data_IF_099584109675
#
_entry.id   IF_099584109675
#
_cell.length_a   1.000
_cell.length_b   1.000
_cell.length_c   1.000
_cell.angle_alpha   90.00
_cell.angle_beta   90.00
_cell.angle_gamma   90.00
#
_symmetry.space_group_name_H-M   'P 1'
#
loop_
_entity.id
_entity.type
_entity.pdbx_description
1 polymer ?
#
# COMPACT_ATOMS: atom_id res chain seq x y z
N UNK A 1 -7.53 19.26 -5.03
CA UNK A 1 -7.01 20.12 -6.33
C UNK A 1 -6.09 19.03 -7.42
N UNK A 2 -5.34 18.12 -6.69
CA UNK A 2 -5.23 16.69 -7.72
C UNK A 2 -6.64 16.24 -8.29
N UNK A 3 -7.25 15.96 -7.75
CA UNK A 3 -8.44 15.26 -8.23
C UNK A 3 -9.88 15.47 -9.01
N UNK A 4 -9.97 17.20 -8.16
CA UNK A 4 -10.45 18.06 -8.78
C UNK A 4 -12.27 18.04 -8.97
N UNK A 5 -12.10 16.75 -7.76
CA UNK A 5 -13.78 16.49 -6.76
C UNK A 5 -13.31 16.90 -5.81
N UNK A 6 -14.41 17.99 -5.34
CA UNK A 6 -14.93 18.67 -4.21
C UNK A 6 -15.89 17.79 -3.08
N UNK A 7 -16.15 17.71 -1.76
CA UNK A 7 -16.61 17.46 -1.03
C UNK A 7 -18.21 17.57 -1.98
N UNK A 8 -18.97 18.89 -2.38
CA UNK A 8 -19.87 19.21 -2.66
C UNK A 8 -20.31 18.20 -3.99
N UNK A 9 -19.28 18.02 -4.46
CA UNK A 9 -19.45 16.83 -6.07
C UNK A 9 -19.64 15.52 -5.50
N UNK A 10 -19.07 15.26 -4.59
CA UNK A 10 -19.08 13.87 -4.00
C UNK A 10 -20.80 13.40 -3.07
N UNK A 11 -20.93 14.58 -2.43
CA UNK A 11 -22.08 14.08 -2.00
C UNK A 11 -23.16 14.42 -3.08
N UNK A 12 -23.10 15.15 -3.88
CA UNK A 12 -24.37 15.17 -4.53
C UNK A 12 -24.40 14.23 -5.43
N UNK A 13 -23.33 13.56 -6.34
CA UNK A 13 -23.20 12.81 -7.19
C UNK A 13 -23.00 11.43 -6.35
N UNK A 14 -22.63 11.00 -5.01
CA UNK A 14 -22.98 10.07 -4.92
C UNK A 14 -23.39 9.23 -3.38
N UNK A 15 -22.95 8.20 -3.12
CA UNK A 15 -24.14 7.12 -1.91
C UNK A 15 -23.53 7.40 -1.14
N UNK A 16 -24.19 6.48 0.19
CA UNK A 16 -23.19 6.71 1.76
C UNK A 16 -21.70 5.64 1.40
N UNK A 17 -21.20 5.77 2.72
CA UNK A 17 -20.15 4.46 2.17
C UNK A 17 -20.43 3.04 2.68
N UNK A 18 -21.61 3.12 3.23
CA UNK A 18 -22.21 1.59 3.63
C UNK A 18 -22.40 1.16 1.97
N UNK A 19 -23.41 1.76 0.95
CA UNK A 19 -23.94 1.48 -0.08
C UNK A 19 -22.40 1.44 -1.18
N UNK A 20 -21.83 2.47 -0.89
CA UNK A 20 -20.50 2.79 -1.71
C UNK A 20 -19.43 0.71 -1.72
N UNK A 21 -19.38 0.76 -0.55
CA UNK A 21 -18.94 -0.14 0.34
C UNK A 21 -19.34 -2.07 -0.45
N UNK A 22 -21.00 -1.50 -0.54
CA UNK A 22 -21.40 -3.04 -1.00
C UNK A 22 -21.35 -3.02 -2.39
N UNK A 23 -21.32 -1.68 -3.32
CA UNK A 23 -21.17 -1.90 -4.80
C UNK A 23 -19.60 -2.20 -4.82
N UNK A 24 -18.64 -1.94 -4.37
CA UNK A 24 -17.11 -2.66 -4.30
C UNK A 24 -17.12 -3.77 -4.17
N UNK A 25 -17.71 -4.22 -2.88
CA UNK A 25 -17.96 -5.75 -2.34
C UNK A 25 -18.69 -6.73 -3.71
N UNK A 26 -19.41 -6.58 -4.06
CA UNK A 26 -20.09 -7.05 -4.96
C UNK A 26 -19.62 -7.12 -6.10
N UNK A 27 -18.79 -6.52 -6.84
CA UNK A 27 -17.78 -6.45 -7.76
C UNK A 27 -16.35 -7.16 -7.63
N UNK A 28 -15.93 -7.05 -6.01
CA UNK A 28 -14.54 -7.61 -5.90
C UNK A 28 -15.15 -9.15 -5.67
N UNK A 29 -16.03 -9.35 -5.26
CA UNK A 29 -16.03 -10.96 -4.72
C UNK A 29 -16.95 -12.23 -5.79
N UNK A 30 -16.81 -11.05 -7.38
CA UNK A 30 -17.18 -12.74 -8.07
C UNK A 30 -15.78 -13.62 -8.27
N UNK A 31 -16.52 -14.65 -8.69
CA UNK A 31 -15.07 -15.65 -8.77
C UNK A 31 -14.48 -15.48 -9.67
N UNK A 32 -13.33 -16.42 -9.61
CA UNK A 32 -11.88 -16.09 -10.06
C UNK A 32 -11.74 -14.88 -10.25
N UNK A 33 -11.97 -14.01 -9.82
CA UNK A 33 -11.50 -12.40 -10.38
C UNK A 33 -9.91 -12.41 -9.61
N UNK A 34 -9.07 -11.53 -10.22
CA UNK A 34 -7.85 -11.01 -10.20
C UNK A 34 -8.37 -9.42 -10.44
N UNK A 35 -8.49 -8.50 -9.20
CA UNK A 35 -7.94 -7.43 -9.05
C UNK A 35 -6.98 -6.52 -8.93
N UNK A 36 -7.15 -5.79 -10.11
CA UNK A 36 -5.69 -5.11 -10.14
C UNK A 36 -5.61 -3.69 -10.67
N UNK A 37 -5.02 -2.86 -10.01
CA UNK A 37 -4.62 -1.51 -10.42
C UNK A 37 -3.23 -1.22 -10.89
N UNK A 38 -2.93 0.72 -10.64
CA UNK A 38 -1.67 0.87 -10.69
C UNK A 38 -1.39 1.06 -9.27
N UNK A 39 -0.40 0.76 -8.34
CA UNK A 39 0.26 0.81 -7.02
C UNK A 39 -1.02 0.95 -5.94
N UNK A 40 -1.95 -0.11 -6.98
CA UNK A 40 -3.13 -0.21 -5.97
C UNK A 40 -2.69 -0.81 -4.36
N UNK A 41 -1.90 -1.95 -4.91
CA UNK A 41 -1.45 -2.83 -3.17
C UNK A 41 -0.95 -2.24 -2.15
N UNK A 42 -0.18 -0.89 -2.31
CA UNK A 42 0.13 0.39 -1.03
C UNK A 42 -0.74 1.20 -0.87
N UNK A 43 -2.15 1.16 -1.58
CA UNK A 43 -2.58 2.38 -1.54
C UNK A 43 -4.09 1.91 -2.14
N UNK A 44 -4.75 1.67 -2.79
CA UNK A 44 -6.26 1.57 -3.21
C UNK A 44 -6.64 0.53 -2.07
N UNK A 45 -5.44 -0.86 -2.03
CA UNK A 45 -5.90 -1.79 -1.79
C UNK A 45 -6.29 -1.79 -0.24
N UNK A 46 -5.42 -0.59 0.63
CA UNK A 46 -5.42 0.02 1.90
C UNK A 46 -7.01 0.77 2.08
N UNK A 47 -7.12 1.53 1.12
CA UNK A 47 -8.64 2.10 1.10
C UNK A 47 -9.38 1.20 1.12
N UNK A 48 -9.43 -0.09 0.42
CA UNK A 48 -10.77 -0.76 0.55
C UNK A 48 -10.83 -1.64 1.36
N UNK A 49 -9.67 -2.04 2.23
CA UNK A 49 -9.43 -2.75 3.65
C UNK A 49 -10.48 -2.00 4.28
N UNK A 50 -9.75 -0.18 4.36
CA UNK A 50 -10.45 0.08 5.61
C UNK A 50 -12.54 0.58 5.43
N UNK A 51 -12.79 1.10 4.37
CA UNK A 51 -14.03 1.14 3.82
C UNK A 51 -14.70 -0.22 4.01
N UNK A 52 -13.92 -1.84 3.97
CA UNK A 52 -14.82 -2.85 4.19
C UNK A 52 -15.02 -3.22 5.42
N UNK A 53 -13.76 -2.55 6.45
CA UNK A 53 -13.63 -2.61 7.78
C UNK A 53 -14.97 -1.64 8.52
N UNK A 54 -14.57 -0.83 8.44
CA UNK A 54 -15.85 0.40 8.53
C UNK A 54 -17.19 -0.12 8.34
N UNK A 55 -17.87 -1.02 7.04
CA UNK A 55 -18.49 -1.18 6.78
C UNK A 55 -19.21 -2.38 6.67
N UNK A 56 -18.34 -2.99 8.02
CA UNK A 56 -18.82 -3.90 8.21
C UNK A 56 -18.94 -5.62 7.38
N UNK A 57 -17.88 -5.33 5.89
CA UNK A 57 -17.62 -6.32 5.39
C UNK A 57 -15.85 -7.15 5.30
N UNK A 58 -15.70 -8.52 5.43
CA UNK A 58 -14.55 -8.84 5.74
C UNK A 58 -13.14 -8.31 4.89
N UNK A 59 -12.26 -7.48 5.23
CA UNK A 59 -11.30 -6.77 4.74
C UNK A 59 -10.81 -7.40 3.80
N UNK A 60 -10.21 -8.71 3.73
CA UNK A 60 -9.02 -9.79 2.97
C UNK A 60 -10.33 -10.67 2.10
N UNK A 61 -11.15 -10.88 2.68
CA UNK A 61 -11.62 -12.59 1.82
C UNK A 61 -11.79 -11.96 0.37
N UNK A 62 -12.03 -10.81 0.06
CA UNK A 62 -12.38 -10.64 -1.54
C UNK A 62 -11.44 -10.65 -2.29
N UNK A 63 -9.49 -10.76 -2.14
CA UNK A 63 -8.44 -10.79 -2.72
C UNK A 63 -7.46 -12.75 -2.51
N UNK A 64 -8.75 -13.29 -1.97
CA UNK A 64 -8.05 -14.58 -2.07
C UNK A 64 -9.34 -16.08 -1.69
N UNK A 65 -10.77 -15.39 -1.65
CA UNK A 65 -11.58 -16.43 -1.58
C UNK A 65 -12.15 -16.43 -3.09
N UNK A 66 -12.86 -17.81 -3.24
CA UNK A 66 -14.01 -17.93 -4.66
C UNK A 66 -12.74 -18.19 -5.88
N UNK A 67 -11.47 -18.40 -5.61
CA UNK A 67 -10.14 -18.47 -6.56
C UNK A 67 -9.83 -17.17 -6.64
N UNK A 68 -10.03 -16.22 -5.90
CA UNK A 68 -9.32 -14.71 -6.49
C UNK A 68 -8.36 -14.75 -5.66
N UNK A 69 -8.00 -13.49 -6.67
CA UNK A 69 -6.54 -12.91 -6.33
C UNK A 69 -6.40 -11.50 -6.57
N UNK A 70 -5.10 -10.72 -6.33
CA UNK A 70 -4.76 -10.12 -6.21
C UNK A 70 -3.38 -9.45 -7.30
N UNK A 71 -3.38 -8.31 -7.87
CA UNK A 71 -1.96 -7.84 -8.64
C UNK A 71 -2.06 -6.57 -8.81
N UNK A 72 -0.72 -5.92 -8.70
CA UNK A 72 -0.26 -4.66 -9.53
C UNK A 72 0.37 -3.95 -10.12
N UNK A 73 0.15 -3.27 -11.18
CA UNK A 73 1.16 -3.29 -12.45
C UNK A 73 2.11 -2.22 -12.56
N UNK A 74 2.14 -1.29 -10.97
CA UNK A 74 3.62 -0.68 -10.99
C UNK A 74 5.20 -1.51 -11.12
N UNK A 75 5.07 -2.64 -10.32
CA UNK A 75 5.95 -3.43 -9.79
C UNK A 75 6.56 -3.90 -10.96
N UNK A 76 5.17 -4.84 -12.23
CA UNK A 76 5.33 -5.17 -13.34
C UNK A 76 5.91 -4.00 -14.47
N UNK A 77 5.47 -2.57 -14.39
CA UNK A 77 6.05 -1.90 -15.35
C UNK A 77 7.92 -1.74 -14.92
N UNK A 78 8.48 -1.06 -13.36
CA UNK A 78 9.76 -1.53 -12.99
C UNK A 78 10.31 -2.77 -13.36
N UNK A 79 9.56 -3.69 -13.34
CA UNK A 79 10.04 -5.48 -13.42
C UNK A 79 10.91 -5.83 -15.27
N UNK A 80 9.90 -4.49 -15.85
CA UNK A 80 9.78 -4.87 -17.24
C UNK A 80 11.08 -4.18 -17.87
N UNK A 81 10.99 -2.60 -17.27
CA UNK A 81 12.26 -2.33 -17.34
C UNK A 81 13.39 -2.25 -17.13
N UNK A 82 13.83 -3.40 -15.60
CA UNK A 82 14.93 -3.85 -15.27
C UNK A 82 15.38 -4.44 -15.79
N UNK A 83 14.51 -5.63 -16.10
CA UNK A 83 14.82 -7.08 -16.45
C UNK A 83 14.86 -6.80 -18.33
N UNK A 84 14.11 -6.56 -18.93
CA UNK A 84 13.61 -7.18 -20.54
C UNK A 84 13.09 -5.61 -20.91
N UNK A 85 13.48 -4.58 -21.07
CA UNK A 85 13.51 -3.09 -21.46
C UNK A 85 12.63 -3.13 -22.52
N UNK A 86 13.46 -3.68 -23.61
CA UNK A 86 13.39 -3.71 -25.23
C UNK A 86 11.59 -3.84 -25.67
N UNK A 87 11.16 -2.73 -26.57
CA UNK A 87 9.98 -2.87 -26.84
C UNK A 87 8.95 -1.95 -26.41
N UNK A 88 9.59 -1.13 -25.61
CA UNK A 88 8.74 -0.29 -24.32
C UNK A 88 9.33 1.02 -24.51
N UNK A 89 9.02 2.10 -24.52
CA UNK A 89 9.33 3.57 -24.40
C UNK A 89 9.41 3.92 -23.05
N UNK A 90 10.53 4.06 -22.29
CA UNK A 90 10.75 4.14 -21.08
C UNK A 90 11.31 6.17 -20.52
N UNK A 91 10.19 6.83 -20.19
CA UNK A 91 10.30 8.24 -19.86
C UNK A 91 11.21 8.37 -19.09
N UNK A 92 12.36 9.33 -18.91
CA UNK A 92 12.99 9.95 -17.74
C UNK A 92 12.27 10.88 -16.67
N UNK A 93 12.46 11.36 -15.83
CA UNK A 93 12.10 12.41 -15.04
C UNK A 93 13.19 13.49 -14.86
N UNK A 94 13.09 14.21 -14.27
CA UNK A 94 13.96 15.86 -14.51
C UNK A 94 15.17 15.71 -14.04
N UNK A 95 15.52 14.36 -12.77
CA UNK A 95 16.83 14.17 -12.37
C UNK A 95 17.92 12.80 -13.56
N UNK A 96 17.04 12.98 -15.11
CA UNK A 96 17.55 11.16 -15.70
C UNK A 96 17.67 9.99 -15.13
N UNK A 97 16.81 9.77 -14.37
CA UNK A 97 16.31 8.52 -13.61
C UNK A 97 14.79 8.22 -14.39
N UNK A 98 14.60 6.85 -14.36
CA UNK A 98 13.53 6.16 -14.89
C UNK A 98 12.29 6.79 -14.29
N UNK A 99 11.36 6.92 -15.07
CA UNK A 99 9.65 7.54 -14.69
C UNK A 99 8.79 6.59 -15.12
N UNK A 100 8.07 6.13 -13.65
CA UNK A 100 6.95 5.11 -13.73
C UNK A 100 5.75 5.67 -13.44
N UNK A 101 5.44 7.13 -13.43
CA UNK A 101 4.37 7.81 -13.30
C UNK A 101 3.31 6.89 -14.46
N UNK A 102 2.19 6.58 -14.49
CA UNK A 102 1.32 6.32 -15.77
C UNK A 102 1.18 7.42 -16.76
N UNK A 103 0.96 8.60 -16.39
CA UNK A 103 0.67 9.75 -17.14
C UNK A 103 2.33 9.75 -18.29
N UNK A 104 3.07 9.96 -17.49
CA UNK A 104 4.19 9.53 -18.19
C UNK A 104 4.80 8.37 -19.26
N UNK A 105 4.10 6.93 -18.90
CA UNK A 105 4.53 5.78 -19.46
C UNK A 105 3.55 6.14 -20.89
N UNK A 106 2.12 6.53 -20.79
CA UNK A 106 1.15 6.64 -21.35
C UNK A 106 1.72 7.42 -22.45
N UNK A 107 2.21 8.25 -22.16
CA UNK A 107 2.42 9.41 -22.73
C UNK A 107 3.91 9.10 -24.16
N UNK A 108 4.74 8.59 -23.35
CA UNK A 108 6.07 7.48 -24.30
C UNK A 108 5.54 6.96 -25.24
N UNK A 109 4.40 5.96 -24.92
CA UNK A 109 4.19 4.35 -25.74
C UNK A 109 3.11 5.37 -26.52
N UNK A 110 2.64 6.35 -26.88
CA UNK A 110 1.49 6.47 -27.48
C UNK A 110 0.33 6.34 -27.28
N UNK A 111 -0.07 5.78 -25.72
CA UNK A 111 -1.30 5.13 -25.44
C UNK A 111 -2.14 6.68 -25.01
N UNK A 112 -3.57 6.61 -25.24
CA UNK A 112 -4.32 8.18 -24.74
C UNK A 112 -4.90 7.83 -23.51
N UNK A 113 -4.62 8.90 -22.88
CA UNK A 113 -4.52 9.59 -21.49
C UNK A 113 -5.26 10.84 -21.49
N UNK A 114 -6.59 10.77 -21.45
CA UNK A 114 -6.62 12.16 -21.73
C UNK A 114 -6.84 12.56 -20.62
N UNK A 115 -7.58 12.72 -19.52
CA UNK A 115 -7.52 13.45 -18.51
C UNK A 115 -7.02 12.61 -16.87
N UNK A 116 -5.40 12.55 -16.88
CA UNK A 116 -5.03 12.16 -16.00
C UNK A 116 -5.60 12.36 -14.57
N UNK A 117 -5.94 11.54 -13.34
CA UNK A 117 -6.67 11.30 -12.59
C UNK A 117 -8.04 11.36 -12.27
N UNK A 118 -8.48 11.12 -13.63
CA UNK A 118 -9.93 10.56 -13.81
C UNK A 118 -9.94 9.32 -13.86
N UNK A 119 -10.80 8.50 -12.75
CA UNK A 119 -10.20 7.17 -12.21
C UNK A 119 -10.73 6.49 -13.48
N UNK A 120 -11.94 6.81 -14.66
CA UNK A 120 -11.56 5.97 -15.94
C UNK A 120 -10.23 5.59 -16.55
N UNK A 121 -10.11 7.01 -16.91
CA UNK A 121 -9.32 7.56 -18.11
C UNK A 121 -7.92 6.33 -17.13
N UNK A 122 -7.29 6.77 -15.81
CA UNK A 122 -6.77 5.88 -15.07
C UNK A 122 -6.56 4.62 -14.91
N UNK A 123 -7.87 4.13 -15.07
CA UNK A 123 -8.01 2.50 -15.72
C UNK A 123 -7.73 2.35 -17.05
N UNK A 124 -8.15 2.97 -18.31
CA UNK A 124 -8.29 2.15 -19.17
C UNK A 124 -6.54 2.58 -19.53
N UNK A 125 -5.94 3.28 -18.97
CA UNK A 125 -3.70 3.24 -19.16
C UNK A 125 -3.68 2.76 -18.78
N UNK A 126 -4.06 2.17 -17.46
CA UNK A 126 -3.64 0.86 -16.84
C UNK A 126 -4.10 -0.73 -17.94
N UNK A 127 -4.89 -0.65 -18.16
CA UNK A 127 -5.75 -1.87 -19.24
C UNK A 127 -4.02 -1.89 -20.32
N UNK A 128 -4.31 -0.37 -20.84
CA UNK A 128 -3.48 -0.21 -21.80
C UNK A 128 -2.06 -0.74 -21.56
N UNK A 129 -0.88 0.17 -20.52
CA UNK A 129 0.06 -0.26 -20.47
C UNK A 129 0.17 -2.29 -19.93
N UNK A 130 -0.71 -2.95 -19.33
CA UNK A 130 -0.78 -4.10 -19.04
C UNK A 130 -0.85 -4.65 -20.50
N UNK A 131 -1.51 -4.68 -21.42
CA UNK A 131 -1.48 -4.73 -23.12
C UNK A 131 -0.31 -5.00 -23.68
N UNK A 132 0.53 -3.55 -23.19
CA UNK A 132 1.79 -3.42 -24.04
C UNK A 132 2.39 -4.28 -23.61
N UNK A 133 2.93 -4.63 -22.10
CA UNK A 133 3.94 -5.04 -21.81
C UNK A 133 3.43 -6.73 -21.73
N UNK A 134 2.24 -7.09 -22.38
CA UNK A 134 1.50 -8.53 -22.10
C UNK A 134 2.14 -8.71 -23.73
N UNK A 135 1.61 -7.22 -24.79
CA UNK A 135 2.75 -7.73 -26.30
C UNK A 135 4.02 -7.94 -26.32
N UNK A 136 4.67 -6.88 -25.64
CA UNK A 136 5.92 -6.80 -25.99
C UNK A 136 6.95 -7.82 -25.66
N UNK A 137 6.49 -8.37 -24.16
CA UNK A 137 7.75 -9.24 -23.19
C UNK A 137 6.56 -10.35 -22.31
N UNK A 138 5.99 -10.96 -23.52
CA UNK A 138 4.61 -11.86 -22.58
C UNK A 138 5.33 -13.14 -21.71
N UNK A 139 6.13 -13.64 -21.78
CA UNK A 139 7.25 -14.41 -20.58
C UNK A 139 7.63 -13.77 -19.53
N UNK A 140 7.65 -12.24 -19.30
CA UNK A 140 8.02 -12.05 -18.78
C UNK A 140 6.47 -11.59 -17.37
N UNK A 141 5.79 -11.00 -18.18
CA UNK A 141 4.33 -11.21 -17.86
C UNK A 141 3.72 -12.10 -17.36
N UNK A 142 3.47 -13.35 -17.99
CA UNK A 142 3.18 -14.36 -17.70
C UNK A 142 3.87 -15.35 -16.47
N UNK A 143 5.09 -14.97 -16.53
CA UNK A 143 6.09 -15.18 -14.88
C UNK A 143 5.53 -14.46 -13.64
N UNK A 144 5.51 -12.81 -13.70
CA UNK A 144 5.13 -12.16 -12.99
C UNK A 144 3.78 -12.19 -12.80
N UNK A 145 2.86 -12.78 -13.38
CA UNK A 145 1.72 -13.13 -13.13
C UNK A 145 1.17 -14.17 -12.47
N UNK A 146 1.89 -15.54 -13.00
CA UNK A 146 1.69 -16.57 -12.11
C UNK A 146 2.27 -16.34 -10.79
N UNK A 147 3.65 -15.36 -10.38
CA UNK A 147 4.09 -15.53 -9.71
C UNK A 147 3.72 -14.18 -8.39
N UNK A 148 2.61 -13.21 -8.33
CA UNK A 148 1.72 -12.51 -7.89
C UNK A 148 1.17 -13.94 -6.69
N UNK A 149 0.83 -14.99 -6.82
CA UNK A 149 0.21 -15.77 -5.97
C UNK A 149 1.81 -16.29 -4.45
N UNK A 150 1.42 -15.97 -3.21
CA UNK A 150 2.42 -16.32 -2.43
C UNK A 150 2.82 -17.80 -2.42
N UNK A 151 2.39 -18.77 -2.97
CA UNK A 151 2.87 -20.34 -2.85
C UNK A 151 3.82 -20.08 -4.21
N UNK A 152 3.10 -19.57 -4.91
CA UNK A 152 4.52 -19.77 -6.46
C UNK A 152 5.83 -18.99 -5.89
N UNK A 153 5.58 -17.84 -5.48
CA UNK A 153 6.50 -17.27 -4.52
C UNK A 153 7.62 -17.88 -3.89
N UNK A 154 7.13 -18.53 -2.62
CA UNK A 154 7.35 -19.42 -2.16
C UNK A 154 8.28 -20.67 -2.71
N UNK A 155 8.00 -21.10 -3.45
CA UNK A 155 9.12 -21.98 -4.18
C UNK A 155 10.67 -21.61 -4.87
N UNK A 156 10.64 -20.12 -4.59
CA UNK A 156 11.66 -19.11 -5.35
C UNK A 156 12.82 -19.13 -4.03
N UNK A 157 11.72 -18.89 -2.79
CA UNK A 157 12.81 -18.76 -1.40
C UNK A 157 13.48 -19.89 -0.75
N UNK A 158 14.67 -20.20 -0.83
CA UNK A 158 15.24 -21.18 -0.42
C UNK A 158 16.84 -20.40 0.83
N UNK A 159 15.73 -20.33 2.11
CA UNK A 159 16.61 -19.70 3.13
C UNK A 159 17.74 -20.19 3.51
N UNK A 160 17.92 -21.63 4.45
CA UNK A 160 19.10 -22.73 3.86
C UNK A 160 20.53 -22.58 2.86
N UNK A 161 19.96 -22.52 2.10
CA UNK A 161 20.81 -22.20 1.10
C UNK A 161 21.42 -20.80 0.93
N UNK A 162 21.13 -20.05 1.17
CA UNK A 162 20.99 -18.55 1.14
C UNK A 162 21.05 -18.38 -0.16
N UNK A 163 19.88 -18.62 -0.98
CA UNK A 163 20.08 -18.92 -2.32
C UNK A 163 19.32 -17.53 -2.87
N UNK A 164 20.35 -16.61 -3.65
CA UNK A 164 20.09 -15.27 -4.17
C UNK A 164 19.06 -14.99 -5.12
N UNK A 165 18.00 -13.83 -5.13
CA UNK A 165 17.08 -14.05 -5.38
C UNK A 165 17.26 -12.55 -6.54
N UNK A 166 16.95 -12.07 -7.74
CA UNK A 166 16.32 -10.40 -8.00
C UNK A 166 15.39 -10.24 -7.48
N UNK A 167 15.14 -8.49 -6.40
CA UNK A 167 14.09 -8.05 -6.55
C UNK A 167 14.01 -7.29 -6.97
N UNK A 168 13.02 -6.72 -7.42
CA UNK A 168 12.74 -5.35 -7.71
C UNK A 168 11.05 -4.79 -6.74
N UNK A 169 11.64 -3.21 -6.58
CA UNK A 169 10.81 -2.78 -5.43
C UNK A 169 11.30 -1.33 -5.42
N UNK A 170 10.25 -0.37 -5.72
CA UNK A 170 10.39 1.19 -5.50
C UNK A 170 11.38 1.53 -4.30
N UNK A 171 11.89 0.68 -3.26
CA UNK A 171 12.67 1.23 -2.11
C UNK A 171 13.95 1.15 -2.34
N UNK A 172 14.48 0.46 -3.24
CA UNK A 172 15.60 0.29 -3.97
C UNK A 172 16.33 1.37 -4.56
N UNK A 173 15.22 2.48 -4.80
CA UNK A 173 15.66 3.75 -5.82
C UNK A 173 15.55 3.53 -7.37
N UNK A 174 15.48 4.85 -8.05
CA UNK A 174 15.55 4.78 -9.52
C UNK A 174 16.62 4.50 -9.99
N UNK A 175 17.59 5.32 -9.22
CA UNK A 175 19.22 5.26 -9.86
C UNK A 175 20.03 3.78 -9.89
N UNK A 176 19.53 3.03 -9.12
CA UNK A 176 19.36 1.43 -9.93
C UNK A 176 18.37 0.94 -10.85
N UNK A 177 17.41 1.17 -11.00
CA UNK A 177 15.99 0.50 -11.77
C UNK A 177 15.02 -0.19 -10.90
N UNK A 178 15.14 0.34 -9.73
CA UNK A 178 14.46 -0.04 -8.79
C UNK A 178 15.25 -1.78 -8.18
N UNK A 179 15.92 -2.09 -8.89
CA UNK A 179 16.59 -3.49 -8.65
C UNK A 179 17.41 -3.92 -7.89
N UNK A 180 17.72 -4.79 -7.33
CA UNK A 180 19.01 -5.83 -6.50
C UNK A 180 18.75 -7.13 -6.65
N UNK A 181 19.89 -7.64 -6.23
CA UNK A 181 20.23 -9.25 -6.00
C UNK A 181 20.04 -8.67 -4.26
N UNK A 182 18.89 -10.05 -3.66
CA UNK A 182 18.52 -10.05 -2.21
C UNK A 182 18.89 -11.66 -1.43
N UNK A 183 19.38 -11.58 -0.86
CA UNK A 183 19.26 -12.92 -0.06
C UNK A 183 18.47 -13.61 1.38
N UNK A 184 17.47 -14.22 1.27
CA UNK A 184 16.48 -14.61 2.16
C UNK A 184 17.43 -14.96 3.33
N UNK A 185 17.29 -14.71 4.48
CA UNK A 185 17.87 -14.95 5.96
C UNK A 185 16.99 -15.47 6.80
N UNK A 186 15.78 -15.28 6.63
CA UNK A 186 14.39 -15.78 7.85
C UNK A 186 12.91 -15.35 7.39
N UNK A 187 11.96 -16.07 8.21
CA UNK A 187 10.69 -15.56 8.16
C UNK A 187 10.88 -14.45 9.57
N UNK A 188 9.91 -13.60 9.20
CA UNK A 188 10.01 -12.67 10.02
C UNK A 188 8.96 -13.45 11.36
N UNK A 189 9.41 -13.23 12.53
CA UNK A 189 8.74 -13.69 13.90
C UNK A 189 7.52 -13.86 14.20
N UNK A 190 6.64 -12.68 13.97
CA UNK A 190 5.50 -12.64 13.92
C UNK A 190 4.48 -12.64 12.52
N UNK A 191 5.20 -11.77 11.56
CA UNK A 191 4.42 -11.78 10.37
C UNK A 191 5.16 -12.69 9.66
N UNK A 192 3.76 -13.62 9.37
CA UNK A 192 3.66 -15.06 8.66
C UNK A 192 3.98 -14.71 7.18
N UNK A 193 3.74 -13.66 6.58
CA UNK A 193 3.97 -12.85 5.04
C UNK A 193 5.21 -12.13 4.87
N UNK A 194 5.83 -11.96 5.78
CA UNK A 194 7.25 -11.17 5.48
C UNK A 194 8.42 -12.21 6.01
N UNK A 195 9.16 -12.08 4.37
CA UNK A 195 10.35 -12.46 4.64
C UNK A 195 11.62 -11.50 4.98
N UNK A 196 12.51 -11.84 5.78
CA UNK A 196 13.86 -10.83 5.64
C UNK A 196 14.69 -11.43 5.18
N UNK A 197 14.98 -9.81 4.78
CA UNK A 197 16.23 -10.51 3.25
C UNK A 197 17.20 -9.09 3.26
N UNK A 198 18.35 -9.76 2.91
CA UNK A 198 19.61 -8.86 2.80
C UNK A 198 19.45 -7.93 1.24
N UNK A 199 20.02 -7.40 1.19
CA UNK A 199 20.10 -5.90 -0.07
C UNK A 199 21.83 -6.58 -0.42
N UNK A 200 22.09 -7.66 -1.59
CA UNK A 200 23.66 -7.54 -1.72
C UNK A 200 24.76 -6.63 -2.23
N UNK A 201 23.88 -5.64 -2.47
CA UNK A 201 24.33 -4.51 -3.33
C UNK A 201 24.84 -3.48 -2.21
N UNK A 202 24.56 -4.38 -1.06
CA UNK A 202 24.64 -2.75 0.53
C UNK A 202 25.96 -3.12 1.08
N UNK A 203 26.59 -2.68 2.04
CA UNK A 203 27.06 -2.23 2.93
C UNK A 203 26.90 -3.45 3.90
N UNK A 204 27.53 -4.53 4.16
CA UNK A 204 27.45 -5.22 5.06
C UNK A 204 28.20 -4.73 6.49
N UNK A 205 29.48 -4.32 6.39
CA UNK A 205 30.24 -3.87 7.66
C UNK A 205 29.16 -3.67 8.69
N UNK A 206 28.08 -2.96 8.71
CA UNK A 206 26.93 -2.72 10.01
C UNK A 206 26.53 -3.99 10.33
N UNK A 207 25.84 -5.18 9.69
CA UNK A 207 25.34 -6.39 9.97
C UNK A 207 26.50 -7.23 10.90
N UNK A 208 27.50 -6.74 10.24
CA UNK A 208 29.23 -7.64 11.16
C UNK A 208 29.30 -7.30 12.29
N UNK A 209 29.41 -5.68 12.51
CA UNK A 209 29.86 -5.03 13.56
C UNK A 209 29.24 -5.07 14.74
N UNK A 210 27.71 -4.48 14.10
CA UNK A 210 26.75 -4.10 15.31
C UNK A 210 25.84 -4.55 15.85
N UNK A 211 25.68 -4.89 17.16
CA UNK A 211 24.20 -5.33 17.92
C UNK A 211 23.39 -5.76 17.55
N UNK A 212 22.21 -6.04 17.68
CA UNK A 212 20.84 -5.82 17.19
C UNK A 212 19.81 -4.67 17.81
N UNK A 213 20.27 -3.99 18.72
CA UNK A 213 19.70 -2.84 19.21
C UNK A 213 19.83 -2.14 18.45
N UNK A 214 21.58 -1.51 18.32
CA UNK A 214 22.60 -0.71 17.18
C UNK A 214 21.86 -0.40 15.66
N UNK A 215 21.20 -1.90 15.17
CA UNK A 215 21.12 -2.29 14.03
C UNK A 215 19.57 -1.99 14.31
N UNK A 216 18.39 -2.06 15.04
CA UNK A 216 17.23 -1.78 15.01
C UNK A 216 17.44 -0.82 15.11
N UNK A 217 17.96 0.33 16.12
CA UNK A 217 17.82 1.37 15.90
C UNK A 217 18.10 2.52 14.65
N UNK A 218 19.24 1.75 14.40
CA UNK A 218 19.43 2.77 12.60
C UNK A 218 18.39 2.33 11.35
N UNK A 219 18.14 0.79 11.47
CA UNK A 219 17.31 0.14 10.48
C UNK A 219 15.91 1.62 10.44
N UNK A 220 15.86 2.31 11.84
CA UNK A 220 14.60 3.01 12.04
C UNK A 220 14.71 4.50 11.84
N UNK A 221 16.30 4.81 11.92
CA UNK A 221 16.66 6.31 11.76
C UNK A 221 16.33 6.85 9.88
N UNK A 222 15.79 7.97 9.63
CA UNK A 222 15.90 8.35 8.45
C UNK A 222 16.68 8.44 7.96
N UNK A 223 17.30 8.67 6.77
CA UNK A 223 18.79 8.13 5.84
C UNK A 223 19.31 9.65 6.16
N UNK A 224 18.36 10.64 6.07
CA UNK A 224 18.43 11.87 6.10
C UNK A 224 19.46 12.46 7.70
N UNK A 225 19.25 12.06 8.46
CA UNK A 225 19.22 12.09 9.67
C UNK A 225 20.85 11.11 10.08
N UNK A 226 21.07 9.79 9.03
CA UNK A 226 22.03 8.85 9.23
C UNK A 226 23.77 9.73 9.06
N UNK A 227 23.75 11.15 8.39
CA UNK A 227 24.70 11.29 8.10
C UNK A 227 25.74 10.71 7.09
N UNK A 228 27.03 10.51 7.87
CA UNK A 228 28.23 9.63 6.72
C UNK A 228 27.78 8.17 7.10
N UNK A 229 27.15 7.92 8.20
CA UNK A 229 26.74 6.05 8.33
C UNK A 229 25.69 5.50 6.92
N UNK A 230 26.32 4.27 6.72
CA UNK A 230 25.67 3.15 6.08
C UNK A 230 24.57 2.76 6.27
N UNK A 231 23.76 3.39 5.84
CA UNK A 231 22.19 2.38 5.75
C UNK A 231 22.08 0.94 6.19
N UNK A 232 21.02 0.56 6.92
CA UNK A 232 21.40 -1.42 7.20
C UNK A 232 20.59 -1.81 5.43
N UNK A 233 21.46 -2.23 4.73
CA UNK A 233 20.67 -3.51 3.97
C UNK A 233 19.44 -4.27 3.87
N UNK A 234 19.35 -4.43 5.00
CA UNK A 234 18.07 -5.62 5.69
C UNK A 234 16.50 -4.50 5.05
N UNK A 235 15.78 -5.27 4.29
CA UNK A 235 14.62 -5.38 4.23
C UNK A 235 13.24 -6.67 4.38
N UNK A 236 12.45 -5.87 4.39
CA UNK A 236 11.14 -7.15 4.45
C UNK A 236 10.59 -6.84 2.97
N UNK A 237 10.65 -8.40 3.04
CA UNK A 237 10.13 -8.76 1.38
C UNK A 237 8.32 -9.42 1.70
N UNK A 238 7.11 -8.43 1.48
CA UNK A 238 6.16 -9.08 2.33
C UNK A 238 5.28 -9.89 1.17
N UNK A 239 5.22 -11.55 1.27
CA UNK A 239 4.66 -12.48 -0.18
C UNK A 239 3.29 -12.05 -0.08
N UNK A 240 2.81 -11.67 0.42
CA UNK A 240 1.24 -11.36 -0.16
C UNK A 240 1.18 -10.58 -0.37
N UNK A 241 2.17 -8.83 -0.80
CA UNK A 241 1.95 -7.84 -1.98
C UNK A 241 2.20 -7.99 -2.84
N UNK A 242 2.29 -9.05 -3.59
CA UNK A 242 2.92 -9.18 -4.97
C UNK A 242 4.06 -8.92 -5.26
N UNK A 243 5.25 -9.06 -4.29
CA UNK A 243 6.43 -8.81 -4.87
C UNK A 243 6.90 -9.13 -5.69
N UNK A 244 7.84 -8.50 -6.70
CA UNK A 244 8.40 -9.22 -7.67
C UNK A 244 9.91 -9.51 -7.11
N UNK A 245 10.27 -11.28 -7.09
CA UNK A 245 10.95 -11.93 -7.13
C UNK A 245 11.24 -13.05 -7.88
N UNK A 246 12.48 -12.77 -8.64
CA UNK A 246 13.01 -14.02 -10.01
C UNK A 246 14.01 -14.79 -9.35
N UNK A 247 14.43 -15.91 -10.27
CA UNK A 247 16.08 -16.38 -9.57
C UNK A 247 16.80 -15.44 -10.13
N UNK A 248 17.97 -15.54 -9.52
CA UNK A 248 19.74 -14.59 -9.33
C UNK A 248 19.77 -14.84 -10.96
N UNK A 249 19.80 -15.90 -11.48
CA UNK A 249 19.99 -15.62 -13.46
C UNK A 249 19.14 -14.66 -14.51
N UNK A 250 17.81 -14.51 -13.48
CA UNK A 250 16.97 -13.68 -14.82
C UNK A 250 17.65 -11.89 -14.97
N UNK A 251 18.42 -11.63 -14.04
CA UNK A 251 19.17 -10.63 -14.41
C UNK A 251 20.72 -10.68 -15.12
N UNK A 252 20.46 -10.38 -16.26
CA UNK A 252 21.62 -11.00 -17.11
C UNK A 252 22.97 -9.86 -16.83
N UNK A 253 24.33 -10.27 -17.49
CA UNK A 253 25.67 -9.64 -16.90
C UNK A 253 25.17 -7.81 -17.56
N UNK A 254 24.55 -8.15 -18.63
CA UNK A 254 24.24 -6.66 -19.55
C UNK A 254 23.12 -5.30 -18.95
N UNK A 255 22.57 -6.59 -18.16
CA UNK A 255 21.02 -5.33 -17.19
C UNK A 255 21.54 -5.02 -15.83
N UNK A 256 22.49 -5.66 -15.37
CA UNK A 256 23.25 -5.55 -14.48
C UNK A 256 24.03 -4.35 -14.66
N UNK A 257 24.93 -4.45 -15.52
CA UNK A 257 25.66 -3.27 -16.29
C UNK A 257 25.15 -1.83 -16.32
N UNK A 258 23.79 -1.98 -17.16
CA UNK A 258 22.99 -1.11 -17.56
C UNK A 258 22.20 -0.55 -16.30
N UNK A 259 21.64 -1.14 -15.10
CA UNK A 259 21.63 -0.56 -13.75
C UNK A 259 22.50 -0.06 -12.96
N UNK A 260 23.66 -0.23 -13.10
CA UNK A 260 24.82 -0.17 -12.19
C UNK A 260 24.93 -0.95 -10.86
N UNK A 261 24.57 -2.34 -11.22
CA UNK A 261 24.85 -3.45 -10.30
C UNK A 261 26.15 -4.10 -10.41
N UNK A 262 26.61 -3.67 -9.38
CA UNK A 262 28.05 -5.14 -9.40
C UNK A 262 27.87 -6.07 -9.08
N UNK A 263 27.60 -7.08 -9.49
CA UNK A 263 27.58 -8.86 -9.33
C UNK A 263 28.42 -9.28 -8.58
N UNK A 264 29.47 -8.73 -8.64
CA UNK A 264 30.69 -9.56 -8.27
C UNK A 264 30.63 -8.96 -6.82
N UNK A 265 30.65 -7.78 -6.64
CA UNK A 265 30.31 -7.25 -5.14
C UNK A 265 29.12 -8.56 -4.56
N UNK A 266 27.58 -7.87 -5.22
CA UNK A 266 26.89 -8.64 -4.87
C UNK A 266 27.73 -10.90 -3.74
N UNK A 267 28.45 -11.16 -5.01
CA UNK A 267 29.05 -12.52 -4.65
C UNK A 267 29.65 -12.71 -3.65
N UNK A 268 30.58 -11.40 -3.49
CA UNK A 268 31.61 -11.39 -2.25
C UNK A 268 30.78 -10.93 -1.39
N UNK A 269 29.77 -10.30 -0.92
CA UNK A 269 28.90 -10.58 0.10
C UNK A 269 27.84 -11.31 0.19
N UNK A 270 27.85 -12.35 -0.85
CA UNK A 270 27.02 -13.49 -0.55
C UNK A 270 27.92 -14.40 0.07
N UNK A 271 29.35 -14.50 0.30
CA UNK A 271 29.86 -15.21 0.33
C UNK A 271 30.30 -14.74 1.97
N UNK A 272 30.71 -13.58 2.15
CA UNK A 272 31.02 -13.11 3.54
C UNK A 272 29.44 -13.52 4.48
N UNK A 273 28.54 -13.37 4.06
CA UNK A 273 27.19 -13.90 4.62
C UNK A 273 26.96 -15.41 4.78
N UNK A 274 27.07 -16.46 4.35
CA UNK A 274 27.95 -17.56 4.29
C UNK A 274 28.57 -18.04 5.70
N UNK A 275 29.69 -17.35 5.33
CA UNK A 275 30.66 -17.18 6.66
C UNK A 275 30.50 -16.87 8.19
N UNK A 276 28.98 -16.11 8.59
CA UNK A 276 28.72 -15.61 9.50
C UNK A 276 26.99 -15.80 9.94
N UNK A 277 27.00 -16.93 9.80
CA UNK A 277 25.48 -17.77 9.76
C UNK A 277 24.86 -16.79 11.11
N UNK A 278 26.02 -15.99 12.52
CA UNK A 278 24.95 -15.69 13.51
C UNK A 278 24.04 -14.23 13.06
N UNK A 279 24.68 -13.50 11.93
CA UNK A 279 23.70 -12.72 11.32
C UNK A 279 22.09 -13.02 11.20
N UNK A 280 21.81 -13.91 10.94
CA UNK A 280 20.57 -14.69 10.82
C UNK A 280 19.44 -14.72 12.22
N UNK A 281 20.17 -15.05 13.45
CA UNK A 281 19.90 -14.89 14.83
C UNK A 281 19.77 -13.08 15.27
N UNK A 282 20.45 -12.47 15.33
CA UNK A 282 20.70 -10.83 15.03
C UNK A 282 19.31 -10.38 14.48
N UNK A 283 19.18 -10.46 12.79
CA UNK A 283 18.10 -10.23 12.34
C UNK A 283 16.74 -10.61 13.11
N UNK A 284 16.51 -11.64 12.92
CA UNK A 284 15.48 -12.21 13.56
C UNK A 284 15.13 -11.72 15.30
N UNK A 285 16.15 -11.42 16.12
CA UNK A 285 15.80 -10.56 17.36
C UNK A 285 15.92 -8.80 16.84
N UNK A 286 16.04 -8.26 16.15
CA UNK A 286 15.52 -6.91 14.87
C UNK A 286 14.51 -6.75 15.72
N UNK A 287 13.49 -7.49 14.35
CA UNK A 287 12.18 -7.95 14.31
C UNK A 287 11.35 -8.34 15.43
N UNK A 288 11.78 -9.50 16.20
CA UNK A 288 11.06 -10.11 17.70
C UNK A 288 11.01 -8.82 18.24
N UNK A 289 11.64 -7.55 19.00
CA UNK A 289 11.73 -6.85 19.69
C UNK A 289 11.51 -5.71 19.43
N UNK A 290 10.97 -5.39 18.30
CA UNK A 290 10.77 -3.71 17.77
C UNK A 290 9.41 -3.29 18.73
N UNK A 291 9.60 -2.11 19.31
CA UNK A 291 9.06 -1.44 20.38
C UNK A 291 7.33 -1.54 19.51
N UNK A 292 6.51 -2.15 20.24
CA UNK A 292 5.05 -1.67 19.98
C UNK A 292 4.94 -0.25 19.77
N UNK A 293 4.65 0.18 18.87
CA UNK A 293 3.65 0.96 18.22
C UNK A 293 2.18 1.41 19.56
N UNK A 294 2.28 3.10 20.15
CA UNK A 294 1.46 2.93 20.84
C UNK A 294 0.13 2.69 19.93
N UNK A 295 -0.84 2.26 20.53
CA UNK A 295 -1.90 1.83 19.44
C UNK A 295 -2.92 3.19 19.80
N UNK A 296 -3.53 3.63 18.71
CA UNK A 296 -4.44 4.72 18.49
C UNK A 296 -5.60 4.20 19.03
N UNK A 297 -6.19 4.99 20.07
CA UNK A 297 -7.36 4.76 20.51
C UNK A 297 -8.83 5.23 19.86
N UNK A 298 -8.12 5.64 18.27
CA UNK A 298 -9.35 5.63 16.91
C UNK A 298 -9.75 4.86 16.18
N UNK A 299 -10.94 4.12 16.78
CA UNK A 299 -11.24 2.44 16.31
C UNK A 299 -11.11 2.90 14.80
N UNK A 300 -11.18 3.88 13.45
CA UNK A 300 -10.95 4.00 12.47
C UNK A 300 -9.30 3.84 11.71
N UNK A 301 -8.25 3.52 12.54
CA UNK A 301 -7.04 3.24 12.56
C UNK A 301 -6.71 1.87 13.20
N UNK A 302 -7.54 0.85 13.83
CA UNK A 302 -7.36 -0.10 14.73
C UNK A 302 -7.26 -1.33 13.62
N UNK A 303 -7.49 -1.12 12.56
CA UNK A 303 -7.63 -2.22 11.04
C UNK A 303 -6.96 -3.57 12.04
N UNK A 304 -5.52 -3.18 12.12
CA UNK A 304 -4.67 -4.08 12.01
C UNK A 304 -4.15 -4.44 13.43
N UNK A 305 -4.84 -4.32 14.24
CA UNK A 305 -4.91 -4.35 15.83
C UNK A 305 -5.35 -6.15 15.79
N UNK A 306 -5.57 -6.94 15.29
CA UNK A 306 -6.04 -8.16 15.05
C UNK A 306 -6.92 -8.43 14.28
N UNK A 307 -6.94 -9.68 13.45
CA UNK A 307 -8.19 -10.13 13.10
C UNK A 307 -9.34 -10.59 14.03
N UNK A 308 -10.49 -10.15 13.37
CA UNK A 308 -12.03 -10.72 14.13
C UNK A 308 -11.83 -12.36 14.23
N UNK A 309 -12.62 -12.93 14.88
CA UNK A 309 -13.05 -14.00 15.50
C UNK A 309 -13.93 -14.38 14.05
N UNK A 310 -14.32 -16.12 13.91
CA UNK A 310 -15.12 -16.71 13.70
C UNK A 310 -16.63 -15.94 13.76
N UNK A 311 -16.88 -15.67 15.25
CA UNK A 311 -18.44 -15.62 15.84
C UNK A 311 -18.34 -13.96 15.84
N UNK A 312 -17.37 -13.29 15.86
CA UNK A 312 -17.51 -11.95 15.22
C UNK A 312 -17.55 -11.38 13.70
N UNK A 313 -17.15 -12.34 12.80
CA UNK A 313 -17.56 -12.39 11.75
C UNK A 313 -18.79 -12.93 11.18
N UNK A 314 -19.34 -13.61 11.92
CA UNK A 314 -20.24 -14.27 11.86
C UNK A 314 -21.51 -12.94 12.43
N UNK A 315 -21.84 -12.44 13.06
CA UNK A 315 -22.47 -10.97 13.86
C UNK A 315 -22.42 -9.94 13.11
N UNK A 316 -21.13 -9.44 12.61
CA UNK A 316 -21.33 -8.12 11.62
C UNK A 316 -22.04 -8.92 10.48
N UNK A 317 -22.04 -9.97 9.46
CA UNK A 317 -22.88 -10.45 8.60
C UNK A 317 -24.28 -10.20 9.29
N UNK A 318 -25.04 -10.62 10.17
CA UNK A 318 -25.82 -10.67 10.58
C UNK A 318 -26.21 -9.19 11.00
N UNK A 319 -25.44 -8.43 11.53
CA UNK A 319 -25.99 -6.10 11.35
C UNK A 319 -25.81 -5.89 9.54
N UNK A 320 -25.10 -6.69 8.55
CA UNK A 320 -25.40 -5.76 7.34
C UNK A 320 -26.30 -6.23 7.00
N UNK A 321 -27.19 -7.65 6.87
CA UNK A 321 -28.63 -8.30 6.52
C UNK A 321 -29.64 -7.53 7.66
N UNK A 322 -29.98 -6.66 8.57
CA UNK A 322 -30.55 -6.26 9.26
C UNK A 322 -30.78 -4.45 8.83
N UNK A 323 -31.89 -4.33 8.79
CA UNK A 323 -32.01 -3.04 8.29
C UNK A 323 -31.60 -1.96 9.03
N UNK A 324 -31.26 -0.82 8.46
CA UNK A 324 -30.74 0.12 9.59
C UNK A 324 -31.68 0.52 10.64
N UNK A 325 -33.43 0.51 10.85
CA UNK A 325 -33.67 1.22 11.39
C UNK A 325 -33.95 -0.01 12.67
N UNK A 326 -33.46 -1.07 12.79
CA UNK A 326 -33.29 -1.99 13.64
C UNK A 326 -32.29 -2.43 14.46
N UNK A 327 -31.15 -2.04 13.67
CA UNK A 327 -29.78 -1.47 14.06
C UNK A 327 -29.56 -1.72 15.62
N UNK A 328 -30.60 -0.95 16.48
CA UNK A 328 -30.61 -0.98 17.62
C UNK A 328 -30.87 -1.38 18.49
N UNK A 329 -31.95 -2.42 18.28
CA UNK A 329 -32.33 -3.56 18.84
C UNK A 329 -31.89 -4.76 18.88
N UNK A 330 -30.25 -4.87 17.83
CA UNK A 330 -29.78 -5.72 17.84
C UNK A 330 -28.95 -6.40 19.30
N UNK A 331 -29.46 -7.11 20.05
CA UNK A 331 -28.69 -7.66 20.79
C UNK A 331 -27.66 -8.49 20.87
N UNK A 332 -26.56 -8.22 20.54
CA UNK A 332 -25.13 -9.07 19.81
C UNK A 332 -23.88 -9.11 20.52
N UNK A 333 -23.41 -9.80 21.00
CA UNK A 333 -21.95 -10.01 22.26
C UNK A 333 -20.88 -10.25 21.25
N UNK A 334 -19.90 -9.65 21.05
CA UNK A 334 -18.93 -9.34 20.23
C UNK A 334 -17.38 -9.92 21.54
N UNK A 335 -16.35 -10.54 20.63
CA UNK A 335 -14.62 -10.80 21.09
C UNK A 335 -14.26 -9.53 21.25
N UNK A 336 -14.25 -8.78 20.08
CA UNK A 336 -13.47 -7.71 19.92
C UNK A 336 -14.15 -6.84 20.54
N UNK A 337 -13.43 -5.68 21.15
CA UNK A 337 -14.46 -4.36 21.94
C UNK A 337 -14.36 -3.12 20.46
N UNK A 338 -13.93 -3.50 19.34
CA UNK A 338 -13.77 -2.82 17.83
C UNK A 338 -15.16 -2.63 17.60
N UNK A 339 -15.58 -3.84 17.65
CA UNK A 339 -17.25 -3.66 17.01
C UNK A 339 -18.32 -3.00 17.84
N UNK A 340 -18.32 -2.45 18.63
CA UNK A 340 -19.69 -1.60 19.25
C UNK A 340 -19.26 -0.14 18.95
N UNK A 341 -18.05 0.35 19.23
CA UNK A 341 -17.29 1.78 18.65
C UNK A 341 -17.91 1.61 16.81
N UNK A 342 -17.23 0.61 16.50
CA UNK A 342 -17.29 0.81 14.94
C UNK A 342 -19.25 0.70 14.16
N UNK A 343 -20.18 -0.17 15.28
CA UNK A 343 -21.40 0.15 14.71
C UNK A 343 -22.19 1.59 15.12
N UNK A 344 -21.47 1.88 16.20
CA UNK A 344 -22.11 3.53 16.51
C UNK A 344 -21.27 4.67 15.41
N UNK A 345 -20.45 4.39 14.77
CA UNK A 345 -19.94 5.36 14.27
C UNK A 345 -19.92 4.90 12.74
N UNK A 346 -20.59 3.44 11.44
CA UNK A 346 -21.45 3.51 11.17
C UNK A 346 -22.80 3.65 10.84
N UNK A 347 -23.82 3.44 11.95
CA UNK A 347 -24.95 4.15 12.15
C UNK A 347 -24.62 5.49 11.79
N UNK A 348 -24.01 6.28 12.58
CA UNK A 348 -23.84 7.82 12.75
C UNK A 348 -23.35 8.23 10.66
N UNK A 349 -22.37 7.71 10.79
CA UNK A 349 -22.41 8.46 9.29
C UNK A 349 -23.29 8.07 8.11
N UNK A 350 -24.04 6.85 7.80
CA UNK A 350 -24.72 6.55 7.29
C UNK A 350 -25.78 6.55 7.24
N UNK A 351 -26.71 6.32 8.45
CA UNK A 351 -27.97 6.50 8.70
C UNK A 351 -28.24 7.47 10.00
N UNK A 352 -28.20 8.66 10.01
CA UNK A 352 -27.90 9.36 11.36
C UNK A 352 -29.25 10.00 11.65
N UNK A 353 -30.61 9.42 10.57
CA UNK A 353 -31.80 9.44 11.52
C UNK A 353 -32.05 8.50 12.09
N UNK A 354 -31.06 7.38 12.48
CA UNK A 354 -31.41 5.63 13.31
C UNK A 354 -31.08 6.54 14.47
N UNK A 355 -30.35 7.20 14.54
CA UNK A 355 -29.91 7.66 16.01
C UNK A 355 -31.09 8.46 17.16
N UNK A 356 -30.70 7.85 18.43
CA UNK A 356 -31.45 8.38 19.66
C UNK A 356 -30.96 10.26 19.87
N UNK A 357 -31.61 10.86 20.56
CA UNK A 357 -31.19 11.84 21.46
C UNK A 357 -29.69 11.51 22.14
N UNK A 358 -29.72 10.63 22.96
CA UNK A 358 -28.12 10.29 23.53
C UNK A 358 -26.67 10.13 22.42
N UNK A 359 -27.60 9.50 21.62
CA UNK A 359 -26.46 9.23 19.87
C UNK A 359 -26.20 10.21 19.74
N UNK A 360 -27.58 11.17 19.11
CA UNK A 360 -27.70 12.28 18.63
C UNK A 360 -26.11 13.22 19.40
N UNK A 361 -26.19 13.39 20.77
CA UNK A 361 -25.63 14.30 21.49
C UNK A 361 -24.12 13.61 21.56
N UNK A 362 -23.70 12.02 21.57
CA UNK A 362 -22.53 11.85 21.60
C UNK A 362 -21.84 11.67 20.52
N UNK A 363 -22.41 11.82 19.15
CA UNK A 363 -22.45 12.07 18.00
C UNK A 363 -21.80 13.47 17.81
N UNK A 364 -22.72 14.12 18.05
CA UNK A 364 -22.08 15.97 18.23
C UNK A 364 -20.60 16.38 19.22
N UNK A 365 -20.51 15.35 20.54
CA UNK A 365 -19.42 15.62 20.74
C UNK A 365 -18.40 15.33 20.38
N UNK A 366 -18.13 13.89 19.57
CA UNK A 366 -17.33 13.16 18.43
C UNK A 366 -16.91 14.50 17.58
N UNK A 367 -18.04 14.56 16.43
CA UNK A 367 -17.77 15.85 15.56
C UNK A 367 -16.64 17.11 16.03
N UNK A 368 -17.09 17.42 17.51
CA UNK A 368 -16.58 18.81 17.78
C UNK A 368 -14.90 18.50 18.40
N UNK A 369 -14.69 17.14 19.00
CA UNK A 369 -13.28 16.64 19.39
C UNK A 369 -12.37 16.70 17.84
N UNK A 370 -12.83 15.83 17.28
CA UNK A 370 -12.78 15.66 16.06
C UNK A 370 -12.22 17.46 15.20
N UNK A 371 -13.20 18.01 14.97
CA UNK A 371 -13.43 19.17 13.94
C UNK A 371 -13.01 20.25 15.28
N UNK A 372 -11.92 20.14 16.20
CA UNK A 372 -11.63 21.07 17.04
C UNK A 372 -11.02 22.80 16.69
N UNK A 373 -10.99 23.80 17.22
CA UNK A 373 -10.34 24.83 16.63
C UNK A 373 -9.51 25.03 16.04
N UNK A 374 -8.46 24.37 17.17
CA UNK A 374 -6.54 24.15 16.53
C UNK A 374 -6.45 23.47 15.12
N UNK A 375 -7.69 22.58 14.67
CA UNK A 375 -7.36 21.62 13.40
C UNK A 375 -8.19 22.23 12.42
N UNK A 376 -9.18 22.98 12.76
CA UNK A 376 -9.61 23.71 11.88
C UNK A 376 -9.44 24.66 11.48
N UNK A 377 -8.42 25.88 12.27
CA UNK A 377 -7.84 27.19 12.45
C UNK A 377 -6.13 26.40 11.67
N UNK A 378 -5.57 25.47 11.53
CA UNK A 378 -4.73 24.86 10.84
C UNK A 378 -4.90 24.21 8.90
N UNK A 379 -6.66 23.58 9.30
CA UNK A 379 -7.04 23.52 7.50
C UNK A 379 -7.11 25.08 6.88
N UNK A 380 -7.61 25.91 7.99
CA UNK A 380 -8.04 27.38 7.15
C UNK A 380 -6.82 28.23 6.64
N UNK A 381 -5.46 27.89 7.31
CA UNK A 381 -4.30 28.55 7.31
C UNK A 381 -3.86 27.81 6.25
N UNK A 382 -3.64 26.55 5.92
CA UNK A 382 -3.34 25.56 4.77
C UNK A 382 -4.24 26.51 3.87
N UNK A 383 -5.33 26.01 3.49
CA UNK A 383 -6.32 26.64 2.11
C UNK A 383 -5.60 28.33 2.10
N UNK A 384 -5.39 29.11 2.83
CA UNK A 384 -5.33 30.40 2.58
C UNK A 384 -3.87 30.66 1.83
N UNK A 385 -2.91 29.59 2.37
CA UNK A 385 -1.34 29.35 1.80
C UNK A 385 -1.87 29.11 0.32
N UNK A 386 -2.58 27.97 0.20
CA UNK A 386 -2.41 27.48 -0.96
C UNK A 386 -3.31 28.36 -1.95
N UNK A 387 -4.29 29.07 -1.69
CA UNK A 387 -4.84 30.00 -2.51
C UNK A 387 -3.72 31.22 -2.90
N UNK A 388 -2.76 31.62 -2.05
CA UNK A 388 -1.47 32.57 -2.35
C UNK A 388 -0.89 31.74 -3.54
N UNK A 389 -0.36 31.11 -3.18
CA UNK A 389 0.30 30.12 -4.31
C UNK A 389 -0.02 29.59 -5.24
N UNK A 390 -1.41 29.64 -5.77
CA UNK A 390 -2.22 29.46 -6.67
C UNK A 390 -3.08 30.57 -7.23
N UNK A 391 -2.45 31.99 -6.76
CA UNK A 391 -3.86 33.01 -7.20
C UNK A 391 -3.80 32.85 -8.62
N UNK A 392 -2.57 32.37 -10.00
CA UNK A 392 -3.35 32.67 -10.70
C UNK A 392 -4.10 31.30 -11.99
N UNK A 393 -4.45 30.82 -11.13
CA UNK A 393 -5.14 29.62 -11.23
C UNK A 393 -5.90 29.41 -10.58
N UNK A 394 -6.85 29.91 -11.51
CA UNK A 394 -8.72 30.18 -11.42
C UNK A 394 -9.25 28.58 -11.31
N UNK A 395 -8.97 27.50 -11.43
CA UNK A 395 -9.70 26.11 -11.15
C UNK A 395 -9.37 26.08 -10.03
N UNK A 396 -7.76 26.24 -9.59
CA UNK A 396 -7.57 25.59 -8.08
C UNK A 396 -8.02 26.64 -7.13
N UNK A 397 -8.11 27.97 -7.30
CA UNK A 397 -9.18 28.92 -6.62
C UNK A 397 -10.24 28.32 -6.21
N UNK A 398 -10.89 28.17 -7.52
CA UNK A 398 -12.31 27.96 -7.30
C UNK A 398 -12.87 26.88 -6.08
N UNK A 399 -11.90 25.58 -6.69
CA UNK A 399 -11.29 24.35 -5.50
C UNK A 399 -11.73 24.47 -4.37
N UNK A 400 -10.27 25.72 -4.20
CA UNK A 400 -10.07 25.90 -2.49
C UNK A 400 -11.11 27.07 -1.94
N UNK A 401 -11.89 27.56 -2.74
CA UNK A 401 -12.67 28.32 -2.24
C UNK A 401 -14.06 27.62 -1.92
N UNK A 402 -14.55 26.31 -2.69
CA UNK A 402 -15.63 25.48 -2.47
C UNK A 402 -15.16 24.72 -0.97
N UNK A 403 -13.78 24.33 -0.78
CA UNK A 403 -12.95 23.41 0.69
C UNK A 403 -13.41 24.57 1.71
N UNK A 404 -13.40 25.79 1.53
CA UNK A 404 -13.73 26.87 2.66
C UNK A 404 -15.03 27.15 2.82
N UNK A 405 -15.74 26.87 1.71
CA UNK A 405 -17.10 27.12 2.19
C UNK A 405 -18.03 25.57 3.12
N UNK A 406 -17.41 24.50 2.54
CA UNK A 406 -17.57 22.80 3.13
C UNK A 406 -17.56 23.26 4.95
N UNK A 407 -15.87 23.91 5.00
CA UNK A 407 -15.48 23.71 6.07
C UNK A 407 -16.60 24.27 6.96
N UNK A 408 -17.19 25.58 6.35
CA UNK A 408 -17.84 26.53 7.19
C UNK A 408 -19.09 26.21 7.33
N UNK A 409 -19.89 25.39 6.46
CA UNK A 409 -20.99 24.57 6.97
C UNK A 409 -20.90 23.19 7.89
N UNK A 410 -20.04 23.05 8.22
CA UNK A 410 -19.18 21.61 9.02
C UNK A 410 -19.10 21.94 10.39
N UNK A 411 -18.87 23.06 10.35
CA UNK A 411 -18.29 24.09 11.90
C UNK A 411 -19.70 24.61 12.55
N UNK A 412 -20.28 25.19 11.32
CA UNK A 412 -21.75 25.86 12.06
C UNK A 412 -22.77 25.51 12.56
#
# INVERSE_FOLDING_TARGET
>A
MITGITPQIAASRGVSEAEFAARIHALFTAEQTCVVGYNNVRFDDEVTRNIFYRNFYDPYGWSWQNGNSRWDLLDVMRACYALRPEGINWPENEDGFPSFRLEHLTKANGVAHENAHDAMSDVYATLAMAKLVKEKQPKLFEFLFTHRNKNKLMTLIDIPQMKPLVHVSGMFGAARGNTSWVVPLAWHPDNRNALIVVDLAGDMTPLLTLDADSLRERLYTRKSELGDQSAIPVKLVHINKCPVLAPANTLRPEDAGRLGIDRKSCLDNLATLRQHPEIREKLVAIFADAEPFTPSDDVDTQLYDGFFSDADRAGMNIIRQTAPANLPALDLTFDSPRVAKLLFRYRARNFPGTLDDAEQQRWLQHRREVLNPDKVQSFLMELESLASLHESDQEKLAQLKALYLYAQELVS
#
